data_IF_493613961178
#
_entry.id   IF_493613961178
#
_cell.length_a   1.000
_cell.length_b   1.000
_cell.length_c   1.000
_cell.angle_alpha   90.00
_cell.angle_beta   90.00
_cell.angle_gamma   90.00
#
_symmetry.space_group_name_H-M   'P 1'
#
loop_
_entity.id
_entity.type
_entity.pdbx_description
1 polymer ?
#
# COMPACT_ATOMS: atom_id res chain seq x y z
N UNK A 1 -22.87 13.93 9.28
CA UNK A 1 -22.43 13.80 8.47
C UNK A 1 -21.56 12.58 8.64
N UNK A 2 -21.60 11.59 8.86
CA UNK A 2 -22.00 10.85 7.21
C UNK A 2 -20.51 9.93 7.07
N UNK A 3 -19.92 9.24 8.05
CA UNK A 3 -18.86 8.09 7.01
C UNK A 3 -19.69 6.80 6.67
N UNK A 4 -20.28 6.26 5.91
CA UNK A 4 -20.58 4.92 5.26
C UNK A 4 -19.66 4.65 3.99
N UNK A 5 -18.37 4.45 4.12
CA UNK A 5 -17.58 4.22 3.26
C UNK A 5 -17.23 2.50 3.35
N UNK A 6 -17.92 2.02 3.76
CA UNK A 6 -16.82 0.33 4.41
C UNK A 6 -17.87 -0.76 3.63
N UNK A 7 -19.21 -0.19 3.20
CA UNK A 7 -19.96 -1.22 2.99
C UNK A 7 -20.11 -1.72 0.88
N UNK A 8 -19.58 -2.30 0.49
CA UNK A 8 -19.47 -3.19 -0.51
C UNK A 8 -20.93 -3.70 -1.15
N UNK A 9 -22.02 -3.32 -2.26
CA UNK A 9 -22.53 -4.44 -2.38
C UNK A 9 -22.47 -4.86 -3.42
N UNK A 10 -22.89 -6.41 -3.71
CA UNK A 10 -22.76 -7.50 -3.85
C UNK A 10 -23.84 -8.09 -4.66
N UNK A 11 -24.27 -7.52 -5.99
CA UNK A 11 -25.58 -8.34 -6.83
C UNK A 11 -24.83 -9.51 -7.60
N UNK A 12 -25.88 -10.77 -7.23
CA UNK A 12 -25.62 -11.95 -7.57
C UNK A 12 -26.94 -12.28 -8.07
N UNK A 13 -27.72 -12.47 -9.37
CA UNK A 13 -28.66 -12.74 -10.51
C UNK A 13 -30.00 -12.04 -9.47
N UNK A 14 -30.61 -12.15 -8.76
CA UNK A 14 -31.30 -11.42 -7.49
C UNK A 14 -31.54 -11.17 -6.23
N UNK A 15 -30.50 -11.43 -5.72
CA UNK A 15 -29.97 -10.78 -4.43
C UNK A 15 -28.60 -9.83 -3.66
N UNK A 16 -28.63 -8.76 -3.04
CA UNK A 16 -28.10 -7.99 -3.07
C UNK A 16 -27.43 -8.90 -1.44
N UNK A 17 -26.52 -8.11 -1.25
CA UNK A 17 -25.84 -9.05 0.30
C UNK A 17 -24.65 -7.00 0.25
N UNK A 18 -24.92 -6.81 1.07
CA UNK A 18 -23.91 -5.80 1.87
C UNK A 18 -22.96 -6.37 2.76
N UNK A 19 -21.42 -6.78 2.11
CA UNK A 19 -20.52 -6.90 2.65
C UNK A 19 -19.45 -5.76 3.40
N UNK A 20 -19.10 -5.98 4.50
CA UNK A 20 -18.49 -5.13 5.61
C UNK A 20 -16.93 -5.71 5.06
N UNK A 21 -16.60 -4.49 4.49
CA UNK A 21 -15.40 -5.07 4.48
C UNK A 21 -14.40 -4.20 5.08
N UNK A 22 -13.53 -5.17 6.12
CA UNK A 22 -12.48 -3.93 7.02
C UNK A 22 -11.31 -3.92 6.26
N UNK A 23 -11.62 -2.25 5.76
CA UNK A 23 -10.69 -1.71 4.52
C UNK A 23 -9.28 -1.58 5.89
N UNK A 24 -8.06 -1.89 5.65
CA UNK A 24 -6.62 -1.81 6.25
C UNK A 24 -6.61 -0.24 5.53
N UNK A 25 -6.26 0.77 6.79
CA UNK A 25 -6.44 2.03 6.22
C UNK A 25 -4.58 2.60 5.21
N UNK A 26 -4.70 3.18 4.48
CA UNK A 26 -3.98 3.51 4.10
C UNK A 26 -2.32 3.56 4.45
N UNK A 27 -2.51 4.13 5.42
CA UNK A 27 -1.48 4.76 6.37
C UNK A 27 -0.58 3.40 7.07
N UNK A 28 -1.29 3.05 7.47
CA UNK A 28 -0.81 1.13 7.94
C UNK A 28 -0.38 0.18 6.62
N UNK A 29 -1.20 0.42 5.42
CA UNK A 29 -0.59 -0.02 4.28
C UNK A 29 0.66 0.51 4.02
N UNK A 30 0.98 1.87 4.20
CA UNK A 30 2.03 2.57 3.73
C UNK A 30 4.09 2.26 4.66
N UNK A 31 3.63 2.09 6.13
CA UNK A 31 4.22 1.84 7.31
C UNK A 31 4.68 0.66 7.26
N UNK A 32 3.75 -0.51 6.61
CA UNK A 32 4.16 -2.25 6.23
C UNK A 32 5.23 -1.96 5.23
N UNK A 33 4.77 -0.91 4.08
CA UNK A 33 5.73 -1.39 2.78
C UNK A 33 6.99 -0.82 3.24
N UNK A 34 7.25 0.65 4.21
CA UNK A 34 8.52 1.04 4.39
C UNK A 34 9.22 0.05 5.20
N UNK A 35 8.51 -0.43 6.38
CA UNK A 35 8.53 -1.49 7.27
C UNK A 35 9.99 -2.42 6.03
N UNK A 36 8.77 -3.30 5.81
CA UNK A 36 9.35 -4.63 4.94
C UNK A 36 10.80 -4.17 4.17
N UNK A 37 10.24 -2.96 3.19
CA UNK A 37 11.94 -2.47 2.25
C UNK A 37 12.68 -2.43 3.37
N UNK A 38 12.67 -1.59 4.30
CA UNK A 38 14.04 -1.75 5.39
C UNK A 38 14.56 -2.68 6.06
N UNK A 39 13.71 -3.83 6.45
CA UNK A 39 13.91 -5.03 6.91
C UNK A 39 15.07 -6.00 5.33
N UNK A 40 14.64 -5.51 4.34
CA UNK A 40 15.48 -5.81 3.29
C UNK A 40 16.20 -5.46 2.94
N UNK A 41 17.23 -4.56 3.92
CA UNK A 41 18.17 -3.43 3.76
C UNK A 41 18.21 -2.14 2.94
N UNK A 42 16.79 -1.59 2.72
CA UNK A 42 16.56 -0.76 2.23
C UNK A 42 16.35 -0.51 0.67
N UNK A 43 16.31 -1.45 0.24
CA UNK A 43 16.35 -1.30 -1.21
C UNK A 43 15.58 -3.40 -1.67
N UNK A 44 14.81 -3.03 -2.50
CA UNK A 44 13.97 -4.37 -2.81
C UNK A 44 14.19 -4.07 -4.53
N UNK A 45 14.72 -5.38 -5.28
CA UNK A 45 14.74 -4.98 -7.19
C UNK A 45 13.48 -5.73 -7.67
N UNK A 46 12.62 -6.52 -6.88
CA UNK A 46 11.27 -7.22 -6.99
C UNK A 46 9.66 -6.22 -6.27
N UNK A 47 9.12 -5.69 -7.29
CA UNK A 47 7.91 -5.10 -6.78
C UNK A 47 6.84 -6.28 -6.52
N UNK A 48 7.29 -7.75 -7.28
CA UNK A 48 5.89 -8.54 -6.65
C UNK A 48 6.29 -9.06 -5.83
N UNK A 49 7.71 -8.99 -4.96
CA UNK A 49 7.81 -8.80 -3.30
C UNK A 49 6.86 -8.42 -2.26
N UNK A 50 6.89 -6.95 -2.80
CA UNK A 50 6.18 -5.81 -2.13
C UNK A 50 4.80 -6.11 -1.96
N UNK A 51 4.00 -6.80 -2.90
CA UNK A 51 3.03 -7.03 -3.48
C UNK A 51 2.17 -8.68 -2.38
N UNK A 52 2.93 -9.38 -2.38
CA UNK A 52 2.71 -10.61 -1.75
C UNK A 52 2.99 -10.89 -0.06
N UNK A 53 4.10 -9.40 0.26
CA UNK A 53 4.10 -9.56 1.64
C UNK A 53 2.59 -8.47 1.91
N UNK A 54 2.36 -7.67 1.25
CA UNK A 54 0.82 -7.28 1.93
C UNK A 54 -0.31 -8.06 1.97
N UNK A 55 -0.64 -9.68 1.01
CA UNK A 55 -1.29 -9.59 0.75
C UNK A 55 -1.30 -10.86 1.85
N UNK A 56 -0.18 -11.61 2.05
CA UNK A 56 0.49 -12.46 3.42
C UNK A 56 -0.32 -11.95 4.80
N UNK A 57 0.12 -10.58 4.92
CA UNK A 57 -0.25 -9.91 6.02
C UNK A 57 -1.85 -9.29 6.34
N UNK A 58 -2.00 -9.12 4.75
CA UNK A 58 -3.43 -8.20 4.59
C UNK A 58 -4.22 -9.38 3.75
N UNK A 59 -4.74 -10.12 3.52
CA UNK A 59 -5.53 -11.29 2.91
C UNK A 59 -6.12 -10.44 2.29
N UNK A 60 -7.66 -9.22 2.78
CA UNK A 60 -8.18 -8.53 1.73
C UNK A 60 -7.52 -7.16 1.52
N UNK A 61 -6.34 -7.11 1.15
CA UNK A 61 -5.55 -6.18 0.75
C UNK A 61 -5.77 -5.93 -1.22
N UNK A 62 -6.01 -5.09 -1.40
CA UNK A 62 -6.58 -4.50 -2.85
C UNK A 62 -6.18 -3.24 -3.30
N UNK A 63 -5.26 -2.89 -3.75
CA UNK A 63 -4.57 -1.93 -4.36
C UNK A 63 -5.65 -0.65 -5.06
N UNK A 64 -6.94 -2.05 -5.70
CA UNK A 64 -7.81 -0.77 -6.16
C UNK A 64 -8.57 -0.07 -5.44
N UNK A 65 -8.92 -0.61 -3.69
CA UNK A 65 -9.69 0.08 -2.87
C UNK A 65 -9.12 1.37 -2.21
N UNK A 66 -7.37 1.38 -2.76
CA UNK A 66 -7.04 2.88 -2.62
C UNK A 66 -6.49 3.89 -3.49
N UNK A 67 -7.64 3.43 -4.47
CA UNK A 67 -7.61 4.27 -6.19
C UNK A 67 -6.26 4.17 -6.86
N UNK A 68 -5.70 3.06 -6.92
CA UNK A 68 -4.56 2.30 -7.76
C UNK A 68 -4.74 1.27 -8.04
N UNK A 69 -3.96 1.42 -10.05
CA UNK A 69 -4.51 0.16 -11.05
C UNK A 69 -3.11 -0.83 -11.07
N UNK A 70 -2.19 -0.16 -10.55
CA UNK A 70 -0.72 -0.66 -10.69
C UNK A 70 0.14 -0.27 -8.81
N UNK A 71 0.68 -1.29 -8.86
CA UNK A 71 1.45 -1.52 -7.76
C UNK A 71 2.59 -0.03 -7.91
N UNK A 72 3.36 -0.38 -8.85
CA UNK A 72 4.44 0.87 -9.10
C UNK A 72 3.70 2.29 -8.91
N UNK A 73 2.47 2.11 -9.28
CA UNK A 73 2.00 3.90 -9.19
C UNK A 73 1.62 4.15 -7.79
N UNK A 74 1.12 3.55 -6.77
CA UNK A 74 0.68 2.94 -5.23
C UNK A 74 2.39 3.77 -4.74
N UNK A 75 3.02 2.78 -4.82
CA UNK A 75 4.15 2.99 -4.08
C UNK A 75 5.29 4.17 -4.60
N UNK A 76 4.87 4.52 -5.52
CA UNK A 76 5.51 5.89 -6.32
C UNK A 76 4.69 7.42 -5.08
N UNK A 77 3.31 6.91 -4.81
CA UNK A 77 2.72 8.27 -3.78
C UNK A 77 3.40 7.82 -2.30
N UNK A 78 3.93 6.75 -2.10
CA UNK A 78 4.37 6.93 -0.79
C UNK A 78 5.59 8.05 -0.40
N UNK A 79 5.62 8.73 0.09
CA UNK A 79 6.25 10.03 0.13
C UNK A 79 7.74 9.72 0.30
N UNK A 80 8.23 8.72 1.17
CA UNK A 80 9.21 7.81 1.38
C UNK A 80 9.95 6.69 0.64
N UNK A 81 9.45 6.42 -0.17
CA UNK A 81 9.96 5.54 -1.08
C UNK A 81 10.39 5.92 -2.92
N UNK A 82 11.32 5.36 -3.37
CA UNK A 82 11.65 6.14 -4.97
C UNK A 82 11.38 4.50 -5.56
N UNK A 83 10.56 5.00 -6.78
CA UNK A 83 10.51 2.98 -7.77
C UNK A 83 11.33 3.47 -8.67
N UNK A 84 12.11 2.91 -9.51
CA UNK A 84 12.59 2.81 -10.51
C UNK A 84 12.94 1.51 -11.28
N UNK A 85 11.84 1.33 -12.40
CA UNK A 85 11.35 -0.16 -13.08
C UNK A 85 10.80 -1.08 -11.73
N UNK A 86 11.33 -1.82 -11.83
CA UNK A 86 10.58 -3.15 -11.01
C UNK A 86 11.55 -2.30 -8.95
N UNK A 87 12.39 -1.82 -9.35
CA UNK A 87 13.26 -1.48 -7.94
C UNK A 87 12.70 -0.63 -7.29
N UNK A 88 12.34 -0.55 -5.64
CA UNK A 88 11.99 0.33 -4.51
C UNK A 88 12.70 0.25 -3.55
N UNK A 89 13.34 1.48 -3.57
CA UNK A 89 13.70 2.17 -2.47
C UNK A 89 13.35 3.02 -1.86
N UNK A 90 14.38 3.04 -0.53
CA UNK A 90 14.07 3.63 0.76
C UNK A 90 14.82 5.50 0.22
N UNK A 91 13.83 6.52 0.14
CA UNK A 91 14.48 7.60 0.25
C UNK A 91 15.34 7.81 1.54
N UNK A 92 16.78 7.95 0.85
CA UNK A 92 17.81 8.88 2.41
C UNK A 92 17.10 10.10 2.52
N UNK A 93 16.68 10.38 3.60
CA UNK A 93 16.49 11.36 4.44
C UNK A 93 17.65 12.11 4.18
N UNK A 94 18.04 13.20 3.32
CA UNK A 94 18.59 14.09 3.51
C UNK A 94 18.62 14.67 4.92
N UNK A 95 19.53 14.36 5.69
CA UNK A 95 20.34 14.63 7.16
C UNK A 95 20.35 16.04 6.80
N UNK A 96 19.23 17.29 7.20
CA UNK A 96 18.91 18.60 6.96
C UNK A 96 20.55 19.26 8.19
N UNK A 97 22.07 19.46 7.54
CA UNK A 97 23.11 19.38 8.06
C UNK A 97 22.55 20.43 9.20
N UNK A 98 23.44 19.92 10.10
CA UNK A 98 23.40 20.78 11.32
C UNK A 98 24.66 21.48 10.65
N UNK A 99 24.31 22.66 10.76
CA UNK A 99 25.38 23.82 10.31
C UNK A 99 25.74 24.03 12.10
N UNK A 100 27.15 24.06 12.38
CA UNK A 100 27.54 24.53 13.25
C UNK A 100 28.89 25.11 12.30
#
# INVERSE_FOLDING_TARGET
DEEMDNFMLVQEDTNCYVEFKELTSRETIEEEVIHFVKKNGGSLDNLSAVTLELKDKHSGFNIKDYGYSRMSSFLRSIRCLTVNGNTVRLKKRREKGERR
#
